data_IF_491400572653
#
_entry.id   IF_491400572653
#
_cell.length_a   1.000
_cell.length_b   1.000
_cell.length_c   1.000
_cell.angle_alpha   90.00
_cell.angle_beta   90.00
_cell.angle_gamma   90.00
#
_symmetry.space_group_name_H-M   'P 1'
#
loop_
_entity.id
_entity.type
_entity.pdbx_description
1 polymer ?
#
# COMPACT_ATOMS: atom_id res chain seq x y z
N UNK A 1 9.36 8.31 5.35
CA UNK A 1 9.92 7.52 6.10
C UNK A 1 9.37 6.11 5.15
N UNK A 2 10.69 5.60 5.98
CA UNK A 2 10.07 3.93 5.38
C UNK A 2 10.28 3.02 6.17
N UNK A 3 9.34 1.99 5.96
CA UNK A 3 9.23 0.98 7.41
C UNK A 3 10.45 0.18 6.86
N UNK A 4 10.81 -0.72 7.35
CA UNK A 4 11.90 -2.12 7.04
C UNK A 4 11.29 -2.69 5.76
N UNK A 5 11.99 -3.25 5.54
CA UNK A 5 11.46 -3.56 3.89
C UNK A 5 11.10 -5.39 4.81
N UNK A 6 9.99 -6.00 4.14
CA UNK A 6 9.28 -7.10 4.65
C UNK A 6 9.82 -8.17 3.46
N UNK A 7 10.70 -9.52 3.89
CA UNK A 7 10.36 -10.30 3.07
C UNK A 7 9.42 -10.97 3.00
N UNK A 8 8.26 -11.54 2.10
CA UNK A 8 7.16 -12.41 1.90
C UNK A 8 7.92 -14.18 1.05
N UNK A 9 7.48 -15.02 1.70
CA UNK A 9 8.10 -16.66 1.26
C UNK A 9 6.37 -16.97 1.13
N UNK A 10 6.08 -17.49 0.39
CA UNK A 10 4.59 -18.53 -0.30
C UNK A 10 5.24 -19.50 -0.78
N UNK A 11 4.33 -20.61 -0.34
CA UNK A 11 4.29 -21.86 -1.12
C UNK A 11 3.44 -22.18 -2.23
N UNK A 12 3.55 -23.02 -3.18
CA UNK A 12 2.53 -23.39 -4.61
C UNK A 12 1.49 -23.00 -4.50
N UNK A 13 0.62 -20.97 -5.04
CA UNK A 13 -0.73 -21.25 -4.92
C UNK A 13 -1.03 -20.68 -3.43
N UNK A 14 -0.42 -19.94 -2.88
CA UNK A 14 -0.66 -19.11 -1.69
C UNK A 14 -1.43 -18.24 -1.85
N UNK A 15 -2.32 -17.48 -1.53
CA UNK A 15 -2.97 -16.37 -1.55
C UNK A 15 -2.24 -15.32 0.03
N UNK A 16 -2.61 -14.06 -0.51
CA UNK A 16 -2.20 -13.24 0.05
C UNK A 16 -3.50 -12.42 0.52
N UNK A 17 -4.45 -12.30 1.21
CA UNK A 17 -5.24 -12.18 1.25
C UNK A 17 -5.95 -10.43 0.86
N UNK A 18 -7.20 -10.02 -0.13
CA UNK A 18 -7.21 -8.57 -0.30
C UNK A 18 -7.00 -7.38 0.32
N UNK A 19 -6.38 -6.74 0.59
CA UNK A 19 -5.63 -5.36 1.36
C UNK A 19 -5.42 -4.58 0.83
N UNK A 20 -5.22 -3.56 1.87
CA UNK A 20 -4.52 -1.95 1.42
C UNK A 20 -3.81 -1.59 2.35
N UNK A 21 -2.52 -0.92 2.03
CA UNK A 21 -1.34 -0.72 3.07
C UNK A 21 -1.90 0.27 3.86
N UNK A 22 -1.16 0.19 5.70
CA UNK A 22 -1.64 1.50 6.43
C UNK A 22 -1.27 2.62 5.89
N UNK A 23 -1.52 3.44 6.69
CA UNK A 23 -0.86 5.27 6.53
C UNK A 23 -0.55 5.81 5.63
N UNK A 24 -2.04 5.61 4.76
CA UNK A 24 -1.78 5.68 3.63
C UNK A 24 -0.22 5.75 2.85
N UNK A 25 0.78 4.99 2.98
CA UNK A 25 1.93 4.28 1.96
C UNK A 25 1.64 3.75 0.66
N UNK A 26 2.29 3.83 -0.03
CA UNK A 26 2.83 2.83 -1.44
C UNK A 26 3.89 1.42 -0.99
N UNK A 27 3.20 0.77 -1.72
CA UNK A 27 4.00 -0.58 -1.80
C UNK A 27 5.03 -0.43 -3.10
N UNK A 28 5.84 -1.13 -2.71
CA UNK A 28 7.09 -1.37 -3.61
C UNK A 28 7.66 -2.74 -3.68
N UNK A 29 7.05 -3.81 -4.21
CA UNK A 29 7.38 -4.82 -4.23
C UNK A 29 8.52 -6.07 -5.33
N UNK A 30 9.49 -5.81 -4.77
CA UNK A 30 10.23 -6.59 -6.15
C UNK A 30 10.06 -8.57 -5.89
N UNK A 31 9.59 -8.76 -7.26
CA UNK A 31 9.65 -10.37 -7.11
C UNK A 31 11.57 -10.90 -7.12
N UNK A 32 11.33 -11.78 -6.86
CA UNK A 32 12.87 -12.60 -6.49
C UNK A 32 13.51 -13.74 -7.08
N UNK A 33 11.87 -14.88 -6.78
CA UNK A 33 11.57 -15.80 -6.90
C UNK A 33 10.64 -16.64 -7.36
N UNK A 34 10.53 -17.45 -8.13
CA UNK A 34 9.02 -17.92 -8.33
C UNK A 34 8.30 -17.16 -8.71
N UNK A 35 6.92 -17.35 -9.07
CA UNK A 35 6.49 -16.14 -9.79
C UNK A 35 4.92 -15.66 -8.96
N UNK A 36 4.95 -14.26 -9.26
CA UNK A 36 3.39 -14.39 -8.50
C UNK A 36 2.48 -12.97 -9.11
N UNK A 37 1.01 -13.08 -9.22
CA UNK A 37 0.00 -12.92 -9.59
C UNK A 37 -0.27 -12.22 -8.83
N UNK A 38 -0.81 -10.82 -8.66
CA UNK A 38 -0.96 -9.75 -8.32
C UNK A 38 -2.16 -8.99 -8.93
N UNK A 39 -3.40 -9.18 -8.25
CA UNK A 39 -5.03 -8.54 -8.43
C UNK A 39 -4.63 -7.23 -7.90
N UNK A 40 -5.36 -6.16 -8.21
CA UNK A 40 -4.68 -4.71 -8.15
C UNK A 40 -6.46 -4.15 -8.43
N UNK A 41 -6.89 -3.38 -7.34
CA UNK A 41 -8.52 -2.99 -7.50
C UNK A 41 -8.18 -1.04 -7.13
N UNK A 42 -8.79 -0.60 -7.72
CA UNK A 42 -8.46 0.94 -7.37
C UNK A 42 -9.28 1.75 -6.19
N UNK A 43 -8.90 2.06 -5.23
CA UNK A 43 -9.43 3.18 -4.33
C UNK A 43 -11.30 3.38 -4.57
N UNK A 44 -11.54 2.86 -5.04
CA UNK A 44 -13.17 3.15 -5.27
C UNK A 44 -14.03 1.58 -5.26
N UNK A 45 -13.06 0.78 -5.03
CA UNK A 45 -13.65 -0.60 -4.73
C UNK A 45 -13.95 -0.78 -3.58
N UNK A 46 -13.95 0.37 -2.26
CA UNK A 46 -14.21 0.16 -1.23
C UNK A 46 -15.40 0.01 -0.97
N UNK A 47 -16.86 0.69 -2.01
CA UNK A 47 -18.15 0.59 -1.86
C UNK A 47 -18.60 -1.11 -1.56
N UNK A 48 -17.70 -2.08 -2.57
CA UNK A 48 -18.02 -3.14 -2.72
C UNK A 48 -16.78 -4.15 -1.95
N UNK A 49 -15.65 -4.08 -1.64
CA UNK A 49 -14.91 -4.72 -1.02
C UNK A 49 -14.82 -4.95 0.39
N UNK A 50 -16.10 -4.36 1.25
CA UNK A 50 -16.29 -4.22 2.72
C UNK A 50 -14.89 -4.46 3.99
N UNK A 51 -14.38 -2.77 3.67
CA UNK A 51 -13.23 -2.66 4.25
C UNK A 51 -13.63 -2.96 5.88
N UNK A 52 -12.35 -3.72 6.20
CA UNK A 52 -12.07 -3.97 8.00
C UNK A 52 -11.17 -3.37 8.06
N UNK A 53 -10.86 -2.99 9.30
CA UNK A 53 -9.41 -2.57 10.09
C UNK A 53 -8.66 -3.62 10.12
N UNK A 54 -7.51 -3.72 9.54
CA UNK A 54 -6.06 -4.78 10.25
C UNK A 54 -5.97 -4.46 11.51
N UNK A 55 -5.01 -5.09 11.99
CA UNK A 55 -4.41 -4.88 13.38
C UNK A 55 -2.89 -4.34 13.62
N UNK A 56 -2.32 -3.86 11.49
CA UNK A 56 -1.33 -3.14 11.47
C UNK A 56 -1.61 -1.91 10.81
N UNK A 57 -3.27 -1.49 11.25
CA UNK A 57 -3.56 0.13 11.17
C UNK A 57 -3.72 -0.11 9.38
N UNK A 58 -3.62 -1.06 8.73
CA UNK A 58 -4.43 -0.88 7.11
C UNK A 58 -5.40 -1.80 7.05
N UNK A 59 -6.22 -2.13 5.70
CA UNK A 59 -7.37 -2.63 5.18
C UNK A 59 -7.30 -3.91 4.71
N UNK A 60 -7.84 -4.50 5.52
CA UNK A 60 -8.78 -5.72 4.72
C UNK A 60 -10.28 -6.49 4.00
N UNK A 61 -10.05 -6.62 2.98
CA UNK A 61 -11.54 -6.83 2.50
C UNK A 61 -12.34 -7.73 3.54
N UNK A 62 -13.69 -8.08 3.59
CA UNK A 62 -14.30 -8.89 4.05
C UNK A 62 -14.71 -10.04 3.40
N UNK A 63 -14.78 -10.31 2.09
CA UNK A 63 -14.66 -10.82 0.85
C UNK A 63 -13.32 -12.02 1.04
N UNK A 64 -14.39 -13.47 0.49
CA UNK A 64 -13.30 -14.39 0.27
C UNK A 64 -11.72 -13.82 -0.98
N UNK A 65 -10.41 -14.86 -1.37
CA UNK A 65 -10.04 -14.69 -2.50
C UNK A 65 -10.59 -14.42 -3.48
N UNK A 66 -10.45 -12.96 -4.26
CA UNK A 66 -11.06 -12.59 -5.58
C UNK A 66 -11.65 -13.91 -6.44
N UNK A 67 -10.81 -14.87 -7.07
CA UNK A 67 -11.00 -16.10 -7.57
C UNK A 67 -12.21 -16.69 -7.05
N UNK A 68 -12.53 -16.86 -6.00
CA UNK A 68 -13.59 -17.59 -4.91
C UNK A 68 -14.68 -16.59 -4.71
N UNK A 69 -14.67 -15.62 -5.24
CA UNK A 69 -16.13 -15.06 -4.99
C UNK A 69 -17.19 -14.62 -5.81
N UNK A 70 -18.56 -15.53 -5.32
CA UNK A 70 -19.72 -15.43 -6.22
C UNK A 70 -19.95 -14.22 -6.47
N UNK A 71 -19.44 -13.64 -7.58
CA UNK A 71 -19.87 -12.95 -8.57
C UNK A 71 -21.59 -12.65 -9.03
N UNK A 72 -22.30 -13.66 -8.83
CA UNK A 72 -24.29 -13.76 -8.42
C UNK A 72 -24.08 -12.73 -7.50
N UNK A 73 -23.72 -13.17 -5.80
CA UNK A 73 -24.03 -12.94 -4.84
C UNK A 73 -23.54 -11.51 -4.59
N UNK A 74 -22.36 -11.56 -5.68
CA UNK A 74 -21.49 -9.51 -5.43
C UNK A 74 -22.00 -8.85 -6.91
N UNK A 75 -23.02 -8.94 -7.18
CA UNK A 75 -22.60 -7.72 -8.82
C UNK A 75 -21.74 -7.01 -8.98
N UNK A 76 -21.79 -6.02 -7.64
CA UNK A 76 -20.97 -5.17 -8.15
C UNK A 76 -19.40 -5.16 -8.34
N UNK A 77 -18.88 -6.51 -8.05
CA UNK A 77 -17.53 -6.96 -8.59
C UNK A 77 -17.04 -7.19 -9.41
N UNK A 78 -18.31 -7.50 -10.34
CA UNK A 78 -18.28 -7.50 -11.64
C UNK A 78 -17.74 -6.68 -12.07
N UNK A 79 -19.01 -5.57 -11.70
CA UNK A 79 -18.46 -3.94 -12.33
C UNK A 79 -16.88 -3.18 -12.44
N UNK A 80 -16.34 -3.91 -10.83
CA UNK A 80 -15.36 -2.99 -10.48
C UNK A 80 -14.15 -3.68 -11.52
N UNK A 81 -13.04 -2.17 -12.13
CA UNK A 81 -12.18 -2.52 -12.58
C UNK A 81 -10.82 -3.16 -11.77
N UNK A 82 -10.58 -4.98 -12.29
CA UNK A 82 -9.61 -5.05 -11.94
C UNK A 82 -8.14 -5.31 -12.79
N UNK A 83 -7.45 -4.43 -12.14
CA UNK A 83 -5.76 -5.35 -12.89
C UNK A 83 -5.27 -6.29 -12.18
N UNK A 84 -4.39 -7.16 -13.52
CA UNK A 84 -3.47 -8.00 -12.99
C UNK A 84 -2.37 -7.66 -13.77
N UNK A 85 -1.09 -7.63 -12.46
CA UNK A 85 0.15 -7.79 -13.10
C UNK A 85 0.68 -9.25 -12.86
N UNK A 86 1.48 -9.75 -13.54
CA UNK A 86 1.87 -11.31 -13.41
C UNK A 86 3.73 -11.22 -13.51
N UNK A 87 4.03 -11.70 -12.14
CA UNK A 87 5.38 -10.51 -11.60
C UNK A 87 6.53 -12.17 -11.92
N UNK A 88 7.70 -11.82 -12.99
CA UNK A 88 8.66 -12.65 -12.43
C UNK A 88 9.48 -12.27 -12.31
N UNK A 89 10.90 -12.94 -11.78
CA UNK A 89 11.93 -12.51 -10.73
C UNK A 89 12.63 -11.50 -11.47
N UNK A 90 13.13 -10.31 -10.92
CA UNK A 90 13.40 -8.85 -11.26
C UNK A 90 12.70 -7.82 -11.64
N UNK A 91 10.87 -7.93 -11.54
CA UNK A 91 9.93 -7.27 -12.24
C UNK A 91 9.87 -6.83 -10.71
N UNK A 92 9.30 -5.40 -10.65
CA UNK A 92 8.93 -4.69 -9.51
C UNK A 92 7.88 -3.50 -9.88
N UNK A 93 6.80 -4.25 -8.77
CA UNK A 93 5.02 -3.37 -8.89
C UNK A 93 5.16 -2.24 -8.04
N UNK A 94 4.90 -1.54 -8.30
CA UNK A 94 4.70 -0.04 -7.76
C UNK A 94 2.84 -0.25 -7.30
N UNK A 95 2.77 -0.26 -6.12
CA UNK A 95 0.63 -0.33 -5.71
C UNK A 95 0.89 1.05 -4.84
N UNK A 96 0.23 2.12 -5.65
CA UNK A 96 0.01 3.27 -5.33
C UNK A 96 -0.86 3.11 -3.93
N UNK A 97 -1.04 4.60 -3.53
CA UNK A 97 -1.10 4.59 -1.90
C UNK A 97 -3.30 4.35 -1.83
N UNK A 98 -3.38 3.62 -1.19
CA UNK A 98 -5.19 3.19 -0.64
C UNK A 98 -5.30 1.91 -1.91
N UNK A 99 -4.72 1.55 -2.79
CA UNK A 99 -4.96 0.46 -3.54
C UNK A 99 -4.94 -0.52 -3.39
N UNK A 100 -6.11 -1.70 -3.20
CA UNK A 100 -6.40 -2.95 -2.81
C UNK A 100 -5.16 -3.78 -4.35
N UNK A 101 -4.93 -4.70 -3.10
CA UNK A 101 -4.02 -6.08 -4.03
C UNK A 101 -4.04 -7.39 -3.57
N UNK A 102 -4.32 -7.64 -4.22
CA UNK A 102 -4.30 -9.53 -3.64
C UNK A 102 -3.10 -10.28 -4.17
N UNK A 103 -2.37 -10.94 -3.81
CA UNK A 103 -1.07 -11.60 -4.28
C UNK A 103 -1.42 -13.37 -4.33
N UNK A 104 -0.73 -14.10 -5.57
CA UNK A 104 -1.42 -15.07 -5.47
C UNK A 104 -0.11 -15.78 -6.25
N UNK A 105 0.73 -16.67 -5.72
CA UNK A 105 2.09 -17.50 -5.84
C UNK A 105 1.71 -18.41 -7.30
N UNK A 106 2.39 -18.21 -7.85
CA UNK A 106 2.44 -19.62 -9.04
C UNK A 106 2.39 -20.89 -8.19
N UNK A 107 2.80 -22.13 -9.41
CA UNK A 107 2.82 -23.53 -8.88
C UNK A 107 4.29 -23.92 -8.11
N UNK A 108 5.03 -22.96 -7.91
CA UNK A 108 6.31 -22.93 -7.02
C UNK A 108 6.56 -22.37 -6.04
N UNK A 109 7.68 -22.68 -4.98
CA UNK A 109 7.45 -21.07 -3.61
C UNK A 109 7.97 -19.90 -4.46
N UNK A 110 7.47 -19.12 -4.40
CA UNK A 110 7.84 -17.66 -4.20
C UNK A 110 8.31 -16.92 -3.60
N UNK A 111 8.96 -15.58 -3.90
CA UNK A 111 10.05 -15.20 -2.61
C UNK A 111 9.88 -13.40 -3.36
N UNK A 112 9.51 -12.69 -2.47
CA UNK A 112 9.28 -10.92 -2.73
C UNK A 112 10.02 -10.25 -1.84
N UNK A 113 10.77 -9.10 -1.94
CA UNK A 113 11.00 -8.48 -0.82
C UNK A 113 9.67 -6.77 -1.44
N UNK A 114 8.84 -6.48 0.01
CA UNK A 114 8.36 -5.53 -0.23
C UNK A 114 8.81 -4.64 0.70
N UNK A 115 8.74 -3.20 0.35
CA UNK A 115 8.84 -2.18 0.90
C UNK A 115 7.48 -0.89 1.20
N UNK A 116 7.15 -0.41 2.17
CA UNK A 116 6.06 0.19 2.53
C UNK A 116 6.84 1.59 2.79
N UNK A 117 6.40 3.04 1.91
CA UNK A 117 7.22 3.70 1.79
C UNK A 117 6.13 4.89 1.93
N UNK A 118 6.59 6.25 2.74
CA UNK A 118 6.00 7.47 2.27
C UNK A 118 6.67 7.98 2.06
N UNK A 119 6.39 9.02 0.73
CA UNK A 119 7.23 10.10 0.30
C UNK A 119 6.28 11.66 0.44
N UNK A 120 7.55 12.76 -0.36
CA UNK A 120 6.53 13.93 -0.16
C UNK A 120 5.25 13.62 -0.62
N UNK A 121 4.89 13.01 -1.87
CA UNK A 121 3.58 12.61 -2.47
C UNK A 121 2.26 12.27 -2.38
N UNK A 122 2.77 11.20 -0.79
CA UNK A 122 1.25 10.78 -0.30
C UNK A 122 1.63 11.57 1.28
N UNK A 123 2.61 12.24 1.67
CA UNK A 123 2.84 12.60 3.31
C UNK A 123 1.26 13.39 3.29
N UNK A 124 0.43 14.22 2.62
CA UNK A 124 -0.89 14.51 3.40
C UNK A 124 -1.55 13.41 3.72
N UNK A 125 -1.43 12.35 2.31
CA UNK A 125 -2.85 11.45 2.80
C UNK A 125 -1.74 10.52 4.23
N UNK A 126 -0.56 10.16 4.38
CA UNK A 126 -0.11 9.47 5.73
C UNK A 126 -0.81 10.58 7.00
N UNK A 127 -0.53 11.93 6.82
CA UNK A 127 -0.79 12.37 8.27
C UNK A 127 -2.43 12.45 8.35
N UNK A 128 -3.44 12.24 7.54
CA UNK A 128 -4.78 12.18 7.62
C UNK A 128 -5.06 10.96 8.32
N UNK A 129 -4.47 9.40 7.59
CA UNK A 129 -4.45 7.85 8.08
C UNK A 129 -3.70 8.33 9.73
N UNK A 130 -3.32 8.93 9.68
CA UNK A 130 -1.98 8.82 11.34
C UNK A 130 -3.13 9.39 12.45
N UNK A 131 -4.13 10.45 11.79
CA UNK A 131 -4.95 11.27 12.58
C UNK A 131 -6.03 10.09 13.06
N UNK A 132 -6.69 9.11 11.91
CA UNK A 132 -7.85 8.37 11.71
C UNK A 132 -7.43 6.91 12.77
N UNK A 133 -6.18 6.34 12.68
CA UNK A 133 -5.92 5.60 13.60
C UNK A 133 -5.54 5.88 14.68
N UNK A 134 -4.10 6.58 15.45
CA UNK A 134 -4.17 7.71 16.31
C UNK A 134 -5.00 8.39 17.31
N UNK A 135 -5.24 9.33 16.24
CA UNK A 135 -5.88 10.74 16.80
C UNK A 135 -7.51 10.23 17.31
N UNK A 136 -7.97 9.43 17.15
CA UNK A 136 -9.44 8.88 17.47
C UNK A 136 -9.04 8.38 18.42
N UNK A 137 -8.10 7.78 18.96
CA UNK A 137 -8.06 6.53 20.22
C UNK A 137 -7.40 7.30 21.57
N UNK A 138 -6.58 8.44 20.78
CA UNK A 138 -5.43 9.12 21.85
C UNK A 138 -5.36 10.77 21.34
N UNK A 139 -6.59 11.45 21.45
CA UNK A 139 -6.17 12.55 20.35
C UNK A 139 -5.39 13.80 20.95
N UNK A 140 -4.70 13.83 22.17
CA UNK A 140 -3.60 14.97 22.31
C UNK A 140 -2.43 14.47 21.68
N UNK A 141 -1.98 12.66 21.79
CA UNK A 141 -0.84 12.54 21.05
C UNK A 141 -1.07 12.55 19.30
N UNK A 142 -2.01 12.53 18.79
CA UNK A 142 -2.59 12.10 17.44
C UNK A 142 -2.01 13.58 17.18
N UNK A 143 -2.37 15.05 17.56
CA UNK A 143 -2.47 16.31 17.28
C UNK A 143 -0.71 16.67 17.51
N UNK A 144 -0.36 16.49 18.39
CA UNK A 144 0.99 16.47 18.84
C UNK A 144 2.11 15.82 17.34
N UNK A 145 1.51 14.58 17.12
CA UNK A 145 2.17 14.00 16.41
C UNK A 145 1.97 14.59 14.75
N UNK A 146 1.13 15.25 15.01
CA UNK A 146 0.13 16.13 13.42
C UNK A 146 1.51 17.38 13.06
N UNK A 147 1.46 17.98 14.44
CA UNK A 147 2.52 19.27 14.39
C UNK A 147 3.52 19.28 14.30
N UNK A 148 4.35 18.21 14.82
CA UNK A 148 5.29 18.08 14.30
C UNK A 148 5.51 17.65 13.11
N UNK A 149 5.06 16.25 12.76
CA UNK A 149 5.58 15.61 11.46
C UNK A 149 4.92 16.81 10.60
N UNK A 150 4.10 17.69 10.57
CA UNK A 150 4.14 18.91 9.66
C UNK A 150 5.19 20.09 9.64
N UNK A 151 5.69 20.33 10.86
CA UNK A 151 6.59 21.21 10.80
C UNK A 151 8.15 20.81 10.00
N UNK A 152 7.88 19.55 10.42
CA UNK A 152 9.14 18.69 9.82
C UNK A 152 9.31 18.47 8.71
N UNK A 153 8.08 18.44 7.98
CA UNK A 153 7.89 18.21 6.63
C UNK A 153 8.06 19.28 5.89
N UNK A 154 7.78 20.22 6.23
CA UNK A 154 7.53 21.84 5.83
C UNK A 154 9.65 21.95 6.27
N UNK A 155 10.05 21.81 7.04
CA UNK A 155 11.66 22.04 7.12
C UNK A 155 12.49 21.06 5.98
N UNK A 156 11.75 20.27 5.87
CA UNK A 156 12.63 19.19 4.89
C UNK A 156 12.29 19.75 3.25
N UNK A 157 11.20 20.21 2.76
CA UNK A 157 10.81 21.22 1.54
C UNK A 157 11.43 22.22 1.71
N UNK A 158 12.19 22.96 2.47
CA UNK A 158 12.53 24.26 2.38
C UNK A 158 14.35 23.68 2.12
N UNK A 159 14.81 22.53 2.23
CA UNK A 159 15.56 22.25 2.56
C UNK A 159 15.94 21.73 1.51
N UNK A 160 15.27 20.61 0.88
CA UNK A 160 15.07 19.89 -0.69
C UNK A 160 15.11 21.31 -1.64
N UNK A 161 14.21 22.28 -1.62
CA UNK A 161 14.50 23.52 -2.97
C UNK A 161 15.30 24.06 -2.52
N UNK A 162 16.10 24.31 -1.81
CA UNK A 162 17.29 25.24 -1.44
C UNK A 162 18.63 24.03 -2.13
N UNK A 163 18.48 22.91 -2.21
CA UNK A 163 19.64 21.96 -2.65
C UNK A 163 18.94 22.10 -4.14
N UNK A 164 17.75 22.02 -4.60
CA UNK A 164 17.46 21.49 -6.02
C UNK A 164 17.79 23.10 -6.87
N UNK A 165 17.78 24.59 -6.11
CA UNK A 165 17.98 25.70 -5.99
C UNK A 165 20.11 25.55 -6.86
N UNK A 166 20.72 24.98 -5.99
CA UNK A 166 21.91 24.64 -5.87
C UNK A 166 22.52 23.55 -7.13
N UNK A 167 21.78 22.73 -7.21
CA UNK A 167 22.16 21.66 -8.53
C UNK A 167 21.77 22.54 -10.28
N UNK A 168 20.58 23.12 -10.07
CA UNK A 168 20.31 24.11 -10.92
C UNK A 168 21.36 24.88 -11.25
N UNK A 169 22.12 25.70 -10.29
CA UNK A 169 22.98 26.81 -10.70
C UNK A 169 24.52 26.01 -11.16
N UNK A 170 24.46 25.29 -10.93
CA UNK A 170 25.95 24.03 -11.41
C UNK A 170 25.64 23.14 -13.12
N UNK A 171 24.74 23.69 -13.82
CA UNK A 171 24.74 23.23 -14.81
C UNK A 171 24.66 24.39 -16.16
#
# INVERSE_FOLDING_TARGET
MNASPEIEIGGPGSVSPLRSEPLGGYRLETQLVGSQRVALLPPEADRVLEPRRAKNGGWRSALPELARVDRRNHPALSEARILVAELEPGDTLFVPPGWWHEGKTGDRVAISVASLRVSKANFGNFLRELWRNEGREQPLRGLVAQLYLRAFGLARSFRSRKQNERIACVR
#
